data_IF_689611980750
#
_entry.id   IF_689611980750
#
_cell.length_a   1.000
_cell.length_b   1.000
_cell.length_c   1.000
_cell.angle_alpha   90.00
_cell.angle_beta   90.00
_cell.angle_gamma   90.00
#
_symmetry.space_group_name_H-M   'P 1'
#
loop_
_entity.id
_entity.type
_entity.pdbx_description
1 polymer ?
#
# COMPACT_ATOMS: atom_id res chain seq x y z
N UNK A 1 10.96 20.28 -3.54
CA UNK A 1 10.20 20.59 -4.97
C UNK A 1 10.39 19.17 -6.02
N UNK A 2 11.69 18.63 -6.02
CA UNK A 2 11.51 17.48 -7.30
C UNK A 2 10.82 16.22 -6.48
N UNK A 3 11.02 15.57 -5.19
CA UNK A 3 10.58 15.43 -4.43
C UNK A 3 9.07 15.10 -3.89
N UNK A 4 8.43 16.34 -3.87
CA UNK A 4 7.35 16.97 -3.56
C UNK A 4 6.24 16.08 -5.07
N UNK A 5 6.90 16.80 -6.30
CA UNK A 5 6.51 16.22 -7.39
C UNK A 5 6.51 14.85 -7.56
N UNK A 6 7.51 14.11 -7.07
CA UNK A 6 7.34 12.53 -6.85
C UNK A 6 6.75 12.21 -6.34
N UNK A 7 6.32 12.68 -5.21
CA UNK A 7 5.20 12.43 -4.40
C UNK A 7 3.67 12.30 -4.53
N UNK A 8 3.67 13.15 -5.39
CA UNK A 8 2.48 13.51 -6.38
C UNK A 8 2.24 12.65 -7.24
N UNK A 9 3.29 12.34 -8.23
CA UNK A 9 3.13 11.43 -9.04
C UNK A 9 2.59 9.39 -8.36
N UNK A 10 3.42 9.22 -7.12
CA UNK A 10 3.23 8.22 -6.55
C UNK A 10 1.67 8.20 -6.20
N UNK A 11 0.83 9.05 -5.60
CA UNK A 11 -0.09 8.71 -5.58
C UNK A 11 -1.67 8.88 -6.66
N UNK A 12 -0.61 9.49 -8.10
CA UNK A 12 -1.46 9.68 -9.13
C UNK A 12 -1.24 8.33 -9.55
N UNK A 13 -0.36 7.29 -9.39
CA UNK A 13 -0.23 6.53 -9.60
C UNK A 13 -0.62 5.47 -8.96
N UNK A 14 -0.75 5.48 -8.16
CA UNK A 14 -1.74 4.44 -7.26
C UNK A 14 -3.61 4.76 -7.14
N UNK A 15 -3.43 5.84 -7.49
CA UNK A 15 -4.89 6.41 -7.78
C UNK A 15 -5.47 5.54 -9.29
N UNK A 16 -4.76 5.74 -10.21
CA UNK A 16 -5.04 5.32 -11.57
C UNK A 16 -5.23 3.79 -11.14
N UNK A 17 -4.69 2.89 -10.39
CA UNK A 17 -4.37 1.49 -10.19
C UNK A 17 -5.82 1.15 -9.44
N UNK A 18 -5.99 2.08 -8.34
CA UNK A 18 -7.41 1.58 -7.68
C UNK A 18 -8.52 1.97 -8.72
N UNK A 19 -8.41 3.00 -9.66
CA UNK A 19 -9.52 3.39 -10.38
C UNK A 19 -9.68 1.78 -11.84
N UNK A 20 -8.44 1.41 -12.40
CA UNK A 20 -8.52 0.21 -13.13
C UNK A 20 -8.95 -1.20 -11.78
N UNK A 21 -8.97 -1.14 -10.79
CA UNK A 21 -9.16 -2.11 -9.86
C UNK A 21 -10.81 -2.22 -9.80
N UNK A 22 -11.45 -0.71 -9.70
CA UNK A 22 -12.78 -0.79 -9.45
C UNK A 22 -13.34 -1.15 -10.72
N UNK A 23 -12.76 -0.55 -11.97
CA UNK A 23 -13.37 -0.49 -13.43
C UNK A 23 -13.73 -1.80 -13.93
N UNK A 24 -12.07 -3.11 -13.23
CA UNK A 24 -12.65 -4.52 -13.84
C UNK A 24 -12.87 -5.14 -12.58
N UNK A 25 -13.79 -4.72 -11.31
CA UNK A 25 -14.92 -5.68 -10.39
C UNK A 25 -13.64 -5.74 -9.84
N UNK A 26 -12.71 -6.03 -9.36
CA UNK A 26 -11.60 -6.52 -8.43
C UNK A 26 -11.94 -5.96 -6.64
N UNK A 27 -12.54 -4.59 -7.19
CA UNK A 27 -13.14 -3.95 -5.50
C UNK A 27 -14.69 -3.08 -5.81
N UNK A 28 -15.38 -3.29 -4.98
CA UNK A 28 -16.65 -2.46 -5.18
C UNK A 28 -16.83 -0.98 -5.27
N UNK A 29 -16.00 -0.65 -4.44
CA UNK A 29 -16.55 0.34 -4.01
C UNK A 29 -15.50 1.73 -3.11
N UNK A 30 -14.17 1.11 -2.65
CA UNK A 30 -12.97 1.75 -1.95
C UNK A 30 -11.72 1.17 -2.49
N UNK A 31 -10.86 2.22 -2.48
CA UNK A 31 -8.99 2.17 -2.67
C UNK A 31 -8.38 3.21 -2.58
N UNK A 32 -7.62 3.26 -1.06
CA UNK A 32 -6.91 4.25 -0.74
C UNK A 32 -5.78 3.56 0.16
N UNK A 33 -4.78 4.85 -0.47
CA UNK A 33 -3.20 4.86 0.41
C UNK A 33 -3.26 6.15 1.36
N UNK A 34 -3.63 5.55 2.04
CA UNK A 34 -3.55 6.99 3.74
C UNK A 34 -2.35 6.98 4.04
N UNK A 35 -1.90 7.96 4.25
CA UNK A 35 -0.21 8.52 5.28
C UNK A 35 -0.59 8.78 6.31
N UNK A 36 -1.59 9.53 6.52
CA UNK A 36 -2.06 9.83 8.25
C UNK A 36 -2.68 8.43 8.79
N UNK A 37 -1.14 7.93 9.13
CA UNK A 37 -1.54 6.89 10.15
C UNK A 37 -1.33 6.88 12.06
N UNK A 38 -2.35 6.48 12.67
CA UNK A 38 -2.43 6.42 14.14
C UNK A 38 -2.78 4.83 14.36
N UNK A 39 -1.56 4.13 14.52
CA UNK A 39 -2.56 2.45 14.56
C UNK A 39 -1.30 1.90 15.46
N UNK A 40 -2.05 0.72 15.94
CA UNK A 40 -1.16 -0.43 16.64
C UNK A 40 -0.27 -0.80 15.91
N UNK A 41 1.18 -1.80 15.82
CA UNK A 41 1.74 -2.54 15.13
C UNK A 41 2.05 -3.66 15.99
N UNK A 42 1.53 -4.79 16.59
CA UNK A 42 2.10 -5.21 17.68
C UNK A 42 1.82 -4.41 19.09
N UNK A 43 3.25 -4.38 19.61
CA UNK A 43 3.52 -3.30 21.28
C UNK A 43 3.83 -1.88 20.86
N UNK A 44 4.08 -1.52 19.40
CA UNK A 44 4.43 0.03 19.02
C UNK A 44 3.58 0.34 18.53
N UNK A 45 2.75 1.59 19.06
CA UNK A 45 2.12 2.86 17.88
C UNK A 45 2.77 3.65 17.07
N UNK A 46 2.77 3.52 15.79
CA UNK A 46 2.73 4.11 14.51
C UNK A 46 2.00 5.66 14.42
N UNK A 47 2.62 6.37 14.90
CA UNK A 47 1.82 7.90 14.76
C UNK A 47 2.54 8.90 13.80
N UNK A 48 1.61 8.83 12.79
CA UNK A 48 2.32 9.74 11.18
C UNK A 48 1.78 10.70 10.83
N UNK A 49 1.76 11.83 10.22
CA UNK A 49 1.17 12.92 9.21
C UNK A 49 1.84 12.77 7.98
N UNK A 50 0.54 13.14 7.44
CA UNK A 50 0.76 12.81 6.33
C UNK A 50 1.57 13.51 5.32
N UNK A 51 1.91 14.87 5.48
CA UNK A 51 2.66 16.39 6.09
C UNK A 51 4.09 15.89 5.97
N UNK A 52 4.12 14.87 6.56
CA UNK A 52 6.41 14.64 6.91
C UNK A 52 6.33 13.76 6.45
N UNK A 53 5.48 12.77 5.33
CA UNK A 53 6.09 11.53 5.04
C UNK A 53 7.46 12.06 3.82
N UNK A 54 7.28 13.25 2.89
CA UNK A 54 8.31 13.54 2.20
C UNK A 54 9.45 13.90 3.00
N UNK A 55 9.39 14.43 4.21
CA UNK A 55 10.44 14.78 5.35
C UNK A 55 11.21 13.35 5.88
N UNK A 56 10.42 12.62 6.33
CA UNK A 56 10.74 11.12 6.93
C UNK A 56 11.44 10.50 5.56
N UNK A 57 10.73 10.34 4.71
CA UNK A 57 11.75 9.33 3.57
C UNK A 57 13.03 9.97 3.19
N UNK A 58 13.04 11.30 2.98
CA UNK A 58 14.13 12.16 2.63
C UNK A 58 15.55 12.08 3.54
N UNK A 59 15.48 11.74 4.74
CA UNK A 59 16.11 11.11 6.38
C UNK A 59 16.02 10.00 6.25
N UNK A 60 15.98 9.26 5.12
CA UNK A 60 16.03 7.35 4.89
C UNK A 60 15.21 6.56 6.17
N UNK A 61 14.08 7.72 6.81
CA UNK A 61 13.42 6.74 7.73
C UNK A 61 12.27 6.23 6.61
N UNK A 62 11.92 4.92 7.73
CA UNK A 62 10.56 4.03 7.18
C UNK A 62 9.26 5.39 7.11
N UNK A 63 8.34 5.31 6.44
CA UNK A 63 7.43 5.96 6.23
C UNK A 63 6.29 4.87 6.39
N UNK A 64 4.47 4.65 6.95
CA UNK A 64 3.73 3.89 6.76
C UNK A 64 2.71 4.71 6.00
N UNK A 65 1.63 4.20 5.74
CA UNK A 65 0.29 3.89 4.86
C UNK A 65 -0.75 2.88 5.32
N UNK A 66 -1.63 3.47 5.28
CA UNK A 66 -3.21 2.53 5.05
C UNK A 66 -3.41 1.42 4.11
N UNK A 67 -2.99 0.99 3.41
CA UNK A 67 -4.09 0.29 2.19
C UNK A 67 -5.83 -0.19 2.74
N UNK A 68 -6.01 0.78 1.61
CA UNK A 68 -7.74 0.34 2.26
C UNK A 68 -8.30 -0.28 1.06
N UNK A 69 -9.15 -1.58 1.16
CA UNK A 69 -10.02 -1.75 -0.15
C UNK A 69 -11.57 -1.98 0.37
N UNK A 70 -12.59 -1.18 -0.16
CA UNK A 70 -13.98 -1.74 0.19
C UNK A 70 -14.24 -3.42 -0.85
N UNK A 71 -14.94 -4.07 0.36
CA UNK A 71 -15.65 -5.07 -0.86
C UNK A 71 -14.57 -5.64 -1.38
N UNK A 72 -13.44 -5.97 -1.57
CA UNK A 72 -12.71 -6.73 -2.42
C UNK A 72 -13.16 -8.13 -2.98
N UNK A 73 -13.89 -8.06 -4.35
CA UNK A 73 -14.28 -9.23 -4.80
C UNK A 73 -13.12 -10.01 -5.03
N UNK A 74 -12.48 -10.91 -4.33
CA UNK A 74 -11.72 -11.96 -3.79
C UNK A 74 -12.45 -12.85 -4.99
N UNK A 75 -12.01 -12.91 -6.57
CA UNK A 75 -12.80 -13.65 -7.73
C UNK A 75 -12.60 -14.45 -7.51
N UNK A 76 -13.64 -15.45 -7.69
CA UNK A 76 -13.48 -17.17 -8.23
C UNK A 76 -11.97 -17.51 -9.05
N UNK A 77 -11.84 -15.81 -9.53
CA UNK A 77 -10.37 -15.90 -10.64
C UNK A 77 -9.38 -16.17 -9.45
N UNK A 78 -9.28 -15.44 -8.21
CA UNK A 78 -8.37 -15.19 -7.51
C UNK A 78 -8.15 -16.72 -6.13
N UNK A 79 -9.50 -17.65 -6.34
CA UNK A 79 -9.67 -18.83 -5.93
C UNK A 79 -8.95 -20.06 -6.90
N UNK A 80 -8.92 -19.65 -7.87
CA UNK A 80 -8.59 -20.29 -9.13
C UNK A 80 -6.89 -19.89 -9.37
N UNK A 81 -6.87 -18.74 -9.03
CA UNK A 81 -5.20 -18.70 -9.39
C UNK A 81 -4.25 -19.09 -7.98
N UNK A 82 -5.07 -19.05 -7.24
CA UNK A 82 -4.37 -19.57 -5.85
C UNK A 82 -4.58 -21.41 -5.39
N UNK A 83 -5.51 -21.82 -6.54
CA UNK A 83 -5.33 -23.76 -6.58
C UNK A 83 -4.39 -23.91 -7.84
N UNK A 84 -4.25 -22.75 -8.82
CA UNK A 84 -3.54 -23.80 -10.10
C UNK A 84 -1.76 -23.01 -9.77
N UNK A 85 -1.58 -21.72 -9.15
CA UNK A 85 -0.81 -20.67 -9.11
C UNK A 85 -0.14 -20.29 -7.70
N UNK A 86 -1.33 -20.64 -6.78
CA UNK A 86 -0.69 -20.02 -5.65
C UNK A 86 -0.70 -18.63 -5.02
N UNK A 87 -0.67 -17.50 -6.24
CA UNK A 87 -0.17 -16.24 -6.45
C UNK A 87 -1.67 -14.96 -5.93
N UNK A 88 -2.53 -14.95 -6.12
CA UNK A 88 -3.84 -14.16 -6.35
C UNK A 88 -3.57 -13.46 -5.24
N UNK A 89 -3.32 -13.58 -3.65
CA UNK A 89 -3.24 -12.55 -2.49
C UNK A 89 -1.93 -11.72 -3.09
N UNK A 90 -0.79 -12.27 -3.86
CA UNK A 90 0.69 -12.20 -3.88
C UNK A 90 0.03 -11.01 -5.20
N UNK A 91 -0.16 -10.70 -6.29
CA UNK A 91 -0.54 -10.01 -7.22
C UNK A 91 -0.90 -8.20 -7.20
N UNK A 92 -2.31 -8.36 -6.22
CA UNK A 92 -2.40 -6.71 -5.78
C UNK A 92 -1.21 -6.20 -5.22
N UNK A 93 -0.45 -6.66 -4.31
CA UNK A 93 0.67 -6.44 -3.35
C UNK A 93 1.57 -6.07 -4.61
N UNK A 94 2.38 -7.32 -5.01
CA UNK A 94 3.45 -7.55 -5.67
C UNK A 94 3.06 -5.70 -7.18
N UNK A 95 1.83 -6.00 -7.33
CA UNK A 95 1.89 -4.81 -8.44
C UNK A 95 1.82 -3.31 -7.86
N UNK A 96 1.55 -3.18 -6.50
CA UNK A 96 1.30 -2.02 -5.77
C UNK A 96 2.91 -1.81 -5.47
N UNK A 97 3.83 -2.89 -4.92
CA UNK A 97 5.24 -3.18 -4.66
C UNK A 97 5.94 -2.36 -6.04
N UNK A 98 5.75 -2.93 -7.27
CA UNK A 98 6.18 -2.43 -8.43
C UNK A 98 6.17 -0.35 -8.55
N UNK A 99 5.14 -0.33 -8.54
CA UNK A 99 4.49 1.38 -8.95
C UNK A 99 5.30 2.05 -7.70
N UNK A 100 5.33 1.18 -6.40
CA UNK A 100 6.35 1.97 -5.51
C UNK A 100 8.21 1.69 -6.10
N UNK A 101 8.76 0.79 -6.50
CA UNK A 101 9.81 0.16 -7.22
C UNK A 101 9.86 1.20 -8.11
N UNK A 102 9.31 1.78 -9.37
CA UNK A 102 8.83 2.88 -10.14
C UNK A 102 9.72 4.36 -10.08
N UNK A 103 9.07 4.65 -8.51
CA UNK A 103 10.08 5.89 -7.83
C UNK A 103 10.99 5.22 -6.86
N UNK A 104 11.62 4.35 -7.07
CA UNK A 104 12.82 4.32 -5.78
C UNK A 104 12.98 4.02 -5.05
N UNK A 105 11.18 3.39 -4.20
CA UNK A 105 10.84 3.12 -2.92
C UNK A 105 11.17 1.24 -3.09
N UNK A 106 10.88 1.04 -1.81
CA UNK A 106 10.50 -0.11 -1.86
C UNK A 106 9.43 -0.36 -0.48
N UNK A 107 8.29 -0.84 -1.26
CA UNK A 107 7.00 -0.89 -0.08
C UNK A 107 6.71 -2.42 -0.18
N UNK A 108 6.23 -2.72 1.54
CA UNK A 108 5.80 -3.99 1.81
C UNK A 108 4.77 -3.92 2.72
N UNK A 109 3.64 -4.89 2.55
CA UNK A 109 3.07 -4.99 3.82
C UNK A 109 3.30 -5.73 4.88
N UNK A 110 3.34 -4.98 6.40
CA UNK A 110 3.58 -5.57 7.51
C UNK A 110 2.95 -6.47 8.53
N UNK A 111 3.43 -7.90 8.25
CA UNK A 111 2.81 -9.01 9.13
C UNK A 111 1.50 -8.49 10.12
N UNK A 112 2.24 -7.80 11.31
CA UNK A 112 1.86 -7.76 13.12
C UNK A 112 0.59 -6.45 12.78
N UNK A 113 0.15 -6.19 11.89
CA UNK A 113 -1.32 -5.03 12.07
C UNK A 113 -2.34 -5.49 12.57
N UNK A 114 -3.15 -5.12 13.44
CA UNK A 114 -4.41 -5.87 13.71
C UNK A 114 -5.62 -4.57 13.25
N UNK A 115 -6.43 -5.57 12.33
CA UNK A 115 -6.98 -4.18 11.36
C UNK A 115 -8.88 -4.66 11.87
N UNK A 116 -9.09 -5.20 13.53
CA UNK A 116 -10.32 -4.75 13.98
C UNK A 116 -10.90 -3.80 14.61
N UNK A 117 -10.11 -2.62 14.29
CA UNK A 117 -10.92 -1.73 14.62
C UNK A 117 -11.28 -0.98 13.39
N UNK A 118 -11.40 -1.33 12.05
CA UNK A 118 -11.87 -1.12 11.01
C UNK A 118 -13.51 -2.01 10.01
N UNK A 119 -13.69 -1.45 9.34
CA UNK A 119 -15.69 -2.04 8.98
C UNK A 119 -15.02 -3.23 8.43
N UNK A 120 -15.68 -4.00 8.51
CA UNK A 120 -15.92 -5.89 8.18
C UNK A 120 -15.62 -5.98 6.69
N UNK A 121 -16.37 -4.94 6.11
CA UNK A 121 -16.25 -5.19 4.84
C UNK A 121 -15.00 -4.51 3.65
N UNK A 122 -14.28 -3.70 4.83
CA UNK A 122 -13.15 -3.28 4.18
C UNK A 122 -11.71 -4.35 5.10
N UNK A 123 -11.08 -4.34 3.19
CA UNK A 123 -9.36 -5.16 3.71
C UNK A 123 -8.45 -3.74 4.03
N UNK A 124 -8.14 -3.72 5.32
CA UNK A 124 -7.22 -2.57 5.86
C UNK A 124 -5.48 -3.42 5.92
N UNK A 125 -4.91 -3.16 5.29
CA UNK A 125 -3.37 -3.81 5.17
C UNK A 125 -2.78 -2.27 5.77
N UNK A 126 -1.19 -2.21 6.56
CA UNK A 126 -0.16 -1.71 7.09
C UNK A 126 0.69 -1.85 6.29
N UNK A 127 0.98 -0.89 5.47
CA UNK A 127 2.55 -1.03 4.54
C UNK A 127 3.28 0.02 5.20
N UNK A 128 4.77 -0.52 5.38
CA UNK A 128 5.87 -0.09 5.16
C UNK A 128 6.53 0.67 3.80
N UNK A 129 6.93 1.55 3.69
CA UNK A 129 7.48 2.30 2.84
C UNK A 129 8.72 2.94 2.89
N UNK A 130 10.18 2.49 2.15
CA UNK A 130 11.35 3.29 2.76
C UNK A 130 11.83 3.88 0.65
N UNK A 131 13.31 4.40 0.85
CA UNK A 131 14.09 4.68 -0.07
C UNK A 131 14.75 3.29 -0.94
N UNK A 132 14.57 2.76 -1.86
CA UNK A 132 15.58 1.95 -2.08
C UNK A 132 16.79 2.18 -1.91
N UNK A 133 17.38 2.17 -0.88
CA UNK A 133 19.07 2.28 -1.19
C UNK A 133 19.63 1.53 -2.19
N UNK A 134 20.05 2.45 -3.02
CA UNK A 134 20.82 1.95 -4.33
C UNK A 134 21.93 1.40 -3.47
N UNK A 135 22.23 -0.34 -4.05
CA UNK A 135 23.69 -0.09 -3.86
C UNK A 135 24.95 0.69 -4.21
N UNK A 136 25.01 0.58 -2.46
CA UNK A 136 26.58 1.85 -3.12
C UNK A 136 27.40 1.40 -3.73
N UNK A 137 28.03 2.62 -4.59
CA UNK A 137 29.20 2.38 -5.49
C UNK A 137 29.89 1.50 -5.42
#
# INVERSE_FOLDING_TARGET
LAEAQAFAQLQQAISHVGQFLQQQGYLRDHFAFRFDVDVQRGSERIVQRAEDVVHALTHGNPVYALYEMGYPVILPSAVYLYQTMGEAQHHSSRTIEELFGRMNLRASETADFDPTGYPSEMVVELWEIQLNQSPGP
#
